data_IF_308564202810
#
_entry.id   IF_308564202810
#
_cell.length_a   1.000
_cell.length_b   1.000
_cell.length_c   1.000
_cell.angle_alpha   90.00
_cell.angle_beta   90.00
_cell.angle_gamma   90.00
#
_symmetry.space_group_name_H-M   'P 1'
#
loop_
_entity.id
_entity.type
_entity.pdbx_description
1 polymer ?
#
# COMPACT_ATOMS: atom_id res chain seq x y z
N UNK A 1 33.60 -33.09 -20.43
CA UNK A 1 32.30 -32.65 -20.17
C UNK A 1 31.24 -33.28 -19.81
N UNK A 2 30.66 -33.23 -18.39
CA UNK A 2 29.67 -34.52 -18.15
C UNK A 2 28.16 -33.41 -17.86
N UNK A 3 27.37 -33.64 -18.60
CA UNK A 3 26.17 -33.09 -18.37
C UNK A 3 25.14 -32.99 -17.67
N UNK A 4 24.77 -32.87 -16.48
CA UNK A 4 23.84 -33.65 -15.17
C UNK A 4 22.14 -33.38 -16.37
N UNK A 5 21.60 -34.67 -16.50
CA UNK A 5 20.15 -34.11 -16.78
C UNK A 5 18.97 -33.69 -15.87
N UNK A 6 18.33 -32.58 -16.30
CA UNK A 6 17.81 -31.59 -15.52
C UNK A 6 16.29 -32.83 -15.16
N UNK A 7 16.22 -33.22 -13.80
CA UNK A 7 15.21 -33.77 -13.43
C UNK A 7 13.38 -33.17 -13.50
N UNK A 8 12.78 -34.14 -13.56
CA UNK A 8 11.31 -34.44 -13.61
C UNK A 8 11.35 -33.46 -12.12
N UNK A 9 10.40 -32.93 -11.98
CA UNK A 9 9.78 -32.43 -10.30
C UNK A 9 9.34 -33.97 -10.01
N UNK A 10 8.47 -34.80 -10.09
CA UNK A 10 8.15 -36.07 -10.03
C UNK A 10 9.51 -37.01 -9.84
N UNK A 11 10.68 -36.57 -10.26
CA UNK A 11 11.70 -37.45 -9.84
C UNK A 11 12.40 -36.77 -8.82
N UNK A 12 12.47 -35.29 -8.75
CA UNK A 12 12.75 -34.59 -7.24
C UNK A 12 12.45 -35.02 -6.15
N UNK A 13 10.86 -35.37 -6.28
CA UNK A 13 10.15 -36.12 -4.87
C UNK A 13 10.45 -37.88 -4.88
N UNK A 14 10.81 -38.73 -5.74
CA UNK A 14 11.11 -39.51 -5.46
C UNK A 14 12.69 -39.70 -4.23
N UNK A 15 13.09 -38.59 -4.42
CA UNK A 15 14.67 -38.69 -3.77
C UNK A 15 14.49 -38.00 -2.60
N UNK A 16 13.36 -37.61 -2.03
CA UNK A 16 12.51 -36.90 -0.95
C UNK A 16 12.59 -37.70 -0.01
N UNK A 17 13.07 -37.79 1.14
CA UNK A 17 12.36 -38.46 2.49
C UNK A 17 10.82 -38.41 2.95
N UNK A 18 10.21 -39.62 3.20
CA UNK A 18 9.40 -39.69 4.00
C UNK A 18 9.23 -38.20 5.14
N UNK A 19 10.03 -38.33 5.78
CA UNK A 19 9.42 -36.86 6.34
C UNK A 19 9.45 -35.65 5.92
N UNK A 20 10.61 -35.68 5.31
CA UNK A 20 10.21 -34.29 4.19
C UNK A 20 9.16 -34.28 3.23
N UNK A 21 8.23 -35.43 2.87
CA UNK A 21 7.14 -35.00 2.32
C UNK A 21 6.07 -34.60 3.20
N UNK A 22 6.18 -35.44 4.29
CA UNK A 22 5.02 -35.21 5.27
C UNK A 22 5.18 -33.63 6.16
N UNK A 23 6.70 -33.25 5.76
CA UNK A 23 6.32 -31.76 6.73
C UNK A 23 5.75 -30.79 5.58
N UNK A 24 6.34 -31.31 4.11
CA UNK A 24 5.56 -30.46 3.14
C UNK A 24 3.51 -30.18 2.97
N UNK A 25 3.12 -31.74 3.88
CA UNK A 25 1.78 -31.62 3.64
C UNK A 25 1.48 -31.42 5.51
N UNK A 26 2.07 -31.28 5.79
CA UNK A 26 1.73 -30.40 7.34
C UNK A 26 1.89 -28.85 7.37
N UNK A 27 2.96 -27.88 6.67
CA UNK A 27 2.99 -26.68 6.61
C UNK A 27 2.52 -26.00 4.87
N UNK A 28 1.35 -26.58 4.81
CA UNK A 28 1.18 -25.94 3.21
C UNK A 28 0.97 -24.39 3.03
N UNK A 29 1.14 -23.59 4.11
CA UNK A 29 1.34 -22.47 4.20
C UNK A 29 2.15 -21.83 3.41
N UNK A 30 3.32 -22.40 3.73
CA UNK A 30 5.05 -22.00 3.08
C UNK A 30 5.25 -22.72 1.63
N UNK A 31 4.24 -23.40 1.18
CA UNK A 31 4.45 -24.03 -0.16
C UNK A 31 3.36 -23.93 -1.62
N UNK A 32 3.62 -23.99 -2.74
CA UNK A 32 3.35 -23.79 -3.87
C UNK A 32 1.80 -25.18 -3.84
N UNK A 33 0.53 -24.75 -4.10
CA UNK A 33 -0.28 -25.98 -4.02
C UNK A 33 0.07 -27.30 -4.37
N UNK A 34 0.60 -27.02 -5.76
CA UNK A 34 1.08 -28.19 -6.55
C UNK A 34 1.70 -29.16 -6.05
N UNK A 35 3.01 -28.20 -5.41
CA UNK A 35 4.27 -28.75 -4.68
C UNK A 35 3.13 -29.87 -3.44
N UNK A 36 2.88 -29.31 -2.72
CA UNK A 36 1.79 -30.06 -1.82
C UNK A 36 0.91 -31.41 -1.97
N UNK A 37 0.09 -30.81 -3.48
CA UNK A 37 -0.04 -31.69 -4.34
C UNK A 37 0.03 -33.04 -4.80
N UNK A 38 1.87 -32.83 -5.34
CA UNK A 38 2.82 -34.05 -5.49
C UNK A 38 3.41 -34.14 -4.10
N UNK A 39 3.73 -34.05 -3.34
CA UNK A 39 3.80 -34.89 -2.30
C UNK A 39 2.76 -35.82 -1.50
N UNK A 40 1.08 -35.05 -1.27
CA UNK A 40 0.37 -36.16 -1.49
C UNK A 40 0.18 -37.28 -2.18
N UNK A 41 0.53 -37.46 -3.73
CA UNK A 41 0.42 -38.68 -4.04
C UNK A 41 1.52 -39.36 -4.09
N UNK A 42 3.07 -38.62 -3.98
CA UNK A 42 3.95 -39.69 -3.62
C UNK A 42 4.36 -40.42 -2.68
N UNK A 43 3.49 -39.80 -1.33
CA UNK A 43 3.17 -40.18 0.20
C UNK A 43 2.43 -41.70 0.01
N UNK A 44 0.91 -41.25 -1.25
CA UNK A 44 0.60 -41.87 -1.45
C UNK A 44 0.63 -43.29 -2.24
N UNK A 45 1.23 -43.03 -3.02
CA UNK A 45 1.92 -44.39 -3.99
C UNK A 45 3.21 -44.85 -3.29
N UNK A 46 3.31 -44.34 -2.11
CA UNK A 46 4.12 -45.00 -1.15
C UNK A 46 3.61 -46.06 -0.03
N UNK A 47 2.36 -45.91 -0.32
CA UNK A 47 1.93 -46.47 0.58
C UNK A 47 1.60 -46.24 2.02
N UNK A 48 1.55 -45.01 2.04
CA UNK A 48 1.20 -44.23 3.34
C UNK A 48 0.04 -43.60 3.36
N UNK A 49 -0.74 -43.59 4.44
CA UNK A 49 -2.17 -42.78 4.53
C UNK A 49 -1.75 -41.90 5.19
N UNK A 50 -2.17 -40.94 4.54
CA UNK A 50 -2.39 -39.23 4.68
C UNK A 50 -3.23 -38.58 5.30
N UNK A 51 -4.04 -39.93 6.19
CA UNK A 51 -5.09 -39.63 6.98
C UNK A 51 -4.53 -38.54 7.90
N UNK A 52 -4.83 -37.36 8.19
CA UNK A 52 -4.25 -36.57 9.18
C UNK A 52 -4.01 -37.10 10.63
N UNK A 53 -3.33 -37.76 11.12
CA UNK A 53 -2.86 -37.85 12.57
C UNK A 53 -3.14 -36.42 13.05
N UNK A 54 -4.41 -36.29 14.09
CA UNK A 54 -4.14 -35.37 14.91
C UNK A 54 -3.55 -35.76 16.05
N UNK A 55 -1.98 -35.40 16.01
CA UNK A 55 -1.18 -35.69 17.29
C UNK A 55 -1.89 -34.35 17.98
N UNK A 56 -2.32 -34.63 19.33
CA UNK A 56 -2.46 -34.26 20.61
C UNK A 56 -0.93 -34.09 20.89
N UNK A 57 -0.97 -32.81 20.89
CA UNK A 57 0.57 -31.97 21.27
C UNK A 57 0.31 -30.87 22.19
N UNK A 58 0.58 -31.15 23.76
CA UNK A 58 0.59 -29.53 24.19
C UNK A 58 -0.16 -28.55 24.73
N UNK A 59 -0.74 -28.83 25.83
CA UNK A 59 -1.06 -27.88 26.29
C UNK A 59 -0.21 -26.77 26.89
N UNK A 60 -0.97 -25.48 25.43
CA UNK A 60 -0.78 -24.15 25.77
C UNK A 60 -1.59 -23.36 26.07
N UNK A 61 -1.20 -22.98 27.69
CA UNK A 61 -2.39 -21.93 28.34
C UNK A 61 -2.78 -21.40 26.98
N UNK A 62 -3.92 -20.76 26.91
CA UNK A 62 -4.08 -20.13 25.51
C UNK A 62 -4.75 -18.79 27.32
N UNK A 63 -5.08 -17.08 26.33
CA UNK A 63 -5.78 -16.34 27.67
C UNK A 63 -7.33 -17.12 27.17
N UNK A 64 -8.02 -17.43 28.15
CA UNK A 64 -9.50 -16.82 27.82
C UNK A 64 -9.98 -15.39 27.84
N UNK A 65 -10.32 -15.91 26.22
CA UNK A 65 -11.01 -14.89 25.92
C UNK A 65 -12.80 -15.02 26.53
N UNK A 66 -13.03 -13.78 27.68
CA UNK A 66 -14.64 -13.99 27.86
C UNK A 66 -15.06 -13.15 26.92
N UNK A 67 -16.17 -13.99 26.79
CA UNK A 67 -17.60 -13.97 26.68
C UNK A 67 -17.92 -12.93 24.99
N UNK A 68 -18.23 -13.60 23.93
CA UNK A 68 -19.12 -12.75 23.10
C UNK A 68 -20.43 -13.07 23.38
N UNK A 69 -21.45 -12.25 23.31
CA UNK A 69 -22.83 -12.06 23.43
C UNK A 69 -23.56 -12.86 22.69
N UNK A 70 -24.08 -14.14 22.71
CA UNK A 70 -24.80 -15.13 21.78
C UNK A 70 -25.83 -14.68 21.28
N UNK A 71 -25.66 -14.55 20.38
CA UNK A 71 -26.63 -13.78 19.15
C UNK A 71 -26.59 -13.95 17.39
N UNK A 72 -26.43 -15.41 17.01
CA UNK A 72 -26.41 -15.17 15.46
C UNK A 72 -26.36 -16.58 14.97
N UNK A 73 -27.03 -17.38 15.94
CA UNK A 73 -27.44 -18.66 15.05
C UNK A 73 -28.39 -19.22 14.14
N UNK A 74 -28.86 -18.05 13.58
CA UNK A 74 -30.32 -18.83 12.81
C UNK A 74 -29.31 -18.17 10.95
N UNK A 75 -27.75 -18.24 11.07
CA UNK A 75 -27.81 -17.87 9.74
C UNK A 75 -27.51 -18.70 9.00
N UNK A 76 -26.95 -20.43 9.41
CA UNK A 76 -26.68 -21.49 9.36
C UNK A 76 -27.37 -22.12 8.16
N UNK A 77 -29.23 -22.80 8.52
CA UNK A 77 -29.24 -23.40 7.58
C UNK A 77 -30.05 -22.44 6.26
N UNK A 78 -29.50 -21.32 6.03
CA UNK A 78 -29.72 -20.69 4.65
C UNK A 78 -28.62 -20.57 3.48
N UNK A 79 -27.44 -20.85 3.45
CA UNK A 79 -26.18 -21.09 3.23
C UNK A 79 -25.83 -22.50 2.37
N UNK A 80 -26.89 -23.58 3.51
CA UNK A 80 -26.63 -24.84 2.51
C UNK A 80 -27.45 -24.88 1.57
N UNK A 81 -28.23 -24.26 1.27
CA UNK A 81 -29.51 -24.51 0.45
C UNK A 81 -29.10 -24.17 -0.91
N UNK A 82 -28.16 -23.00 -1.10
CA UNK A 82 -27.99 -22.25 -1.94
C UNK A 82 -26.83 -22.87 -2.72
N UNK A 83 -25.53 -23.32 -1.88
CA UNK A 83 -24.62 -23.91 -2.39
C UNK A 83 -25.25 -25.34 -3.22
N UNK A 84 -26.63 -26.14 -2.86
CA UNK A 84 -26.94 -27.72 -3.41
C UNK A 84 -27.75 -26.89 -4.73
N UNK A 85 -28.01 -26.28 -4.68
CA UNK A 85 -28.73 -25.37 -6.06
C UNK A 85 -27.82 -25.33 -7.27
N UNK A 86 -26.87 -24.58 -7.10
CA UNK A 86 -25.64 -24.38 -7.65
C UNK A 86 -24.49 -25.58 -8.23
N UNK A 87 -24.47 -26.56 -7.48
CA UNK A 87 -23.72 -27.88 -7.58
C UNK A 87 -24.84 -28.87 -8.40
N UNK A 88 -26.03 -28.64 -8.56
CA UNK A 88 -26.98 -29.52 -9.10
C UNK A 88 -26.97 -28.66 -10.23
N UNK A 89 -27.44 -27.62 -11.08
CA UNK A 89 -27.28 -26.34 -12.25
C UNK A 89 -26.14 -26.83 -12.42
N UNK A 90 -24.88 -26.94 -12.45
CA UNK A 90 -23.63 -27.03 -12.98
C UNK A 90 -23.68 -28.58 -13.27
N UNK A 91 -23.90 -29.46 -12.69
CA UNK A 91 -23.86 -31.28 -12.94
C UNK A 91 -24.72 -31.46 -14.15
N UNK A 92 -25.66 -31.01 -14.31
CA UNK A 92 -26.37 -30.89 -15.63
C UNK A 92 -25.93 -30.54 -17.05
N UNK A 93 -24.60 -30.12 -17.19
CA UNK A 93 -24.07 -29.06 -17.85
C UNK A 93 -23.05 -29.49 -18.77
N UNK A 94 -22.68 -31.19 -17.73
CA UNK A 94 -21.77 -31.66 -18.22
C UNK A 94 -21.99 -33.17 -19.30
N UNK A 95 -23.25 -33.28 -19.71
CA UNK A 95 -23.45 -34.43 -20.62
C UNK A 95 -23.10 -33.69 -22.15
N UNK A 96 -22.05 -33.45 -22.16
CA UNK A 96 -20.93 -33.36 -23.90
C UNK A 96 -20.66 -34.47 -23.96
N UNK A 97 -21.55 -35.48 -25.12
CA UNK A 97 -21.08 -36.72 -25.45
C UNK A 97 -19.52 -36.30 -26.22
N UNK A 98 -18.06 -37.24 -25.60
CA UNK A 98 -16.57 -37.21 -26.12
C UNK A 98 -17.38 -37.34 -27.87
N UNK A 99 -16.52 -36.48 -28.44
CA UNK A 99 -15.95 -36.72 -29.89
C UNK A 99 -15.64 -37.80 -29.94
N UNK A 100 -15.67 -39.29 -30.55
CA UNK A 100 -14.37 -40.30 -30.79
C UNK A 100 -13.04 -39.64 -31.10
N UNK A 101 -12.19 -39.69 -30.38
CA UNK A 101 -10.90 -39.47 -30.51
C UNK A 101 -10.25 -39.78 -31.70
N UNK A 102 -10.06 -38.50 -32.69
CA UNK A 102 -9.36 -38.78 -33.99
C UNK A 102 -7.79 -38.61 -33.57
N UNK A 103 -7.25 -40.09 -33.47
CA UNK A 103 -5.53 -39.83 -33.30
C UNK A 103 -5.25 -38.74 -34.13
N UNK A 104 -4.20 -37.88 -32.99
CA UNK A 104 -3.19 -37.09 -33.97
C UNK A 104 -1.96 -37.00 -34.26
N UNK A 105 -1.68 -36.33 -35.70
CA UNK A 105 -0.41 -36.64 -35.90
C UNK A 105 0.91 -36.61 -34.64
N UNK A 106 1.47 -37.38 -34.48
CA UNK A 106 2.78 -37.28 -33.41
C UNK A 106 3.60 -35.83 -33.72
N UNK A 107 3.23 -34.67 -32.73
CA UNK A 107 4.10 -33.59 -33.02
C UNK A 107 5.61 -33.70 -32.81
N UNK A 108 6.17 -33.24 -33.59
CA UNK A 108 7.95 -33.00 -33.15
C UNK A 108 7.77 -32.61 -31.61
N UNK A 109 8.66 -32.83 -30.66
CA UNK A 109 8.62 -32.15 -29.60
C UNK A 109 9.07 -30.65 -29.36
N UNK A 110 8.29 -30.19 -28.45
CA UNK A 110 7.82 -28.37 -28.84
C UNK A 110 9.63 -28.09 -27.95
N UNK A 111 9.99 -27.39 -28.78
CA UNK A 111 11.28 -27.13 -28.39
C UNK A 111 11.28 -26.22 -26.80
N UNK A 112 11.71 -26.46 -25.86
CA UNK A 112 12.04 -25.64 -24.86
C UNK A 112 12.85 -24.62 -24.86
N UNK A 113 11.78 -23.40 -24.82
CA UNK A 113 13.07 -22.12 -24.72
C UNK A 113 12.52 -21.90 -23.42
N UNK A 114 14.54 -21.70 -22.53
CA UNK A 114 14.69 -21.49 -21.57
C UNK A 114 14.17 -19.58 -21.58
N UNK A 115 13.43 -19.65 -20.56
CA UNK A 115 13.27 -17.93 -20.15
C UNK A 115 14.18 -17.83 -19.07
N UNK A 116 14.79 -16.66 -19.48
CA UNK A 116 15.63 -16.28 -18.58
C UNK A 116 14.71 -15.54 -17.22
N UNK A 117 15.30 -16.08 -16.15
CA UNK A 117 14.28 -15.94 -14.96
C UNK A 117 15.40 -14.61 -14.46
N UNK A 118 14.84 -13.27 -14.58
CA UNK A 118 15.51 -11.78 -14.00
C UNK A 118 14.56 -12.12 -12.46
N UNK A 119 15.87 -12.09 -11.45
CA UNK A 119 15.32 -11.71 -10.06
C UNK A 119 14.30 -10.72 -9.96
N UNK A 120 13.16 -10.93 -9.32
CA UNK A 120 12.34 -9.87 -8.36
C UNK A 120 13.58 -8.89 -7.48
N UNK A 121 13.35 -7.54 -7.78
CA UNK A 121 14.39 -6.56 -6.54
C UNK A 121 13.81 -6.82 -4.98
N UNK A 122 14.33 -7.74 -4.20
CA UNK A 122 14.44 -7.26 -2.79
C UNK A 122 14.57 -6.24 -2.17
N UNK A 123 14.27 -5.92 -1.23
CA UNK A 123 14.43 -4.50 -0.33
C UNK A 123 15.08 -5.14 1.08
N UNK A 124 15.14 -6.28 1.39
CA UNK A 124 15.28 -6.37 2.71
C UNK A 124 16.16 -5.69 3.58
N UNK A 125 17.20 -5.54 3.20
CA UNK A 125 18.87 -4.47 4.12
C UNK A 125 18.07 -3.35 3.98
N UNK A 126 17.32 -2.62 3.56
CA UNK A 126 16.46 -0.94 3.09
C UNK A 126 15.20 -1.10 3.77
N UNK A 127 14.72 -2.03 4.69
CA UNK A 127 13.23 -2.49 5.35
C UNK A 127 13.64 -2.17 6.59
N UNK A 128 14.83 -3.30 6.91
CA UNK A 128 15.47 -3.05 8.12
C UNK A 128 16.13 -1.87 8.95
N UNK A 129 17.09 -1.43 8.00
CA UNK A 129 16.95 0.08 8.50
C UNK A 129 16.29 1.03 8.55
N UNK A 130 15.24 1.28 7.55
CA UNK A 130 14.15 1.87 7.77
C UNK A 130 13.37 1.27 9.42
N UNK A 131 13.00 0.33 9.63
CA UNK A 131 12.49 -0.29 10.86
C UNK A 131 13.11 0.30 12.29
N UNK A 132 14.46 -0.41 11.84
CA UNK A 132 15.18 0.65 13.37
C UNK A 132 15.07 1.74 13.42
N UNK A 133 15.43 2.88 12.07
CA UNK A 133 14.93 4.14 12.60
C UNK A 133 14.13 4.52 13.09
N UNK A 134 12.94 3.62 12.37
CA UNK A 134 11.48 4.36 12.97
C UNK A 134 11.23 3.96 14.88
N UNK A 135 12.20 2.80 15.27
CA UNK A 135 11.94 2.17 16.53
C UNK A 135 12.96 2.73 17.20
N UNK A 136 13.88 3.18 16.83
CA UNK A 136 14.84 4.60 17.69
C UNK A 136 14.34 5.92 17.69
N UNK A 137 13.26 6.37 16.89
CA UNK A 137 12.23 8.10 17.12
C UNK A 137 11.22 7.46 18.32
N UNK A 138 10.93 6.32 18.55
CA UNK A 138 10.41 5.90 20.04
C UNK A 138 10.87 6.51 21.27
N UNK A 139 10.11 7.00 22.46
CA UNK A 139 10.35 6.94 23.42
C UNK A 139 11.08 6.42 24.36
N UNK A 140 11.73 6.46 25.14
CA UNK A 140 12.60 5.04 26.05
C UNK A 140 11.67 4.00 26.48
N UNK A 141 10.04 4.81 27.09
CA UNK A 141 9.38 4.63 27.90
C UNK A 141 8.24 3.73 27.49
N UNK A 142 7.60 4.57 26.17
CA UNK A 142 7.25 3.57 25.07
C UNK A 142 7.94 2.28 24.67
N UNK A 143 9.37 2.28 24.67
CA UNK A 143 9.91 1.29 24.18
C UNK A 143 9.93 0.48 25.26
N UNK A 144 9.96 0.48 26.52
CA UNK A 144 10.06 -0.67 27.33
C UNK A 144 8.69 -1.67 27.06
N UNK A 145 7.49 -1.12 26.82
CA UNK A 145 6.53 -1.84 26.33
C UNK A 145 6.92 -2.87 24.81
N UNK A 146 7.50 -4.27 25.17
CA UNK A 146 8.13 -4.78 24.19
C UNK A 146 6.89 -5.58 23.27
N UNK A 147 5.95 -5.44 23.99
CA UNK A 147 4.18 -6.02 22.74
C UNK A 147 4.18 -5.30 22.10
N UNK A 148 3.63 -3.87 22.73
CA UNK A 148 3.15 -2.72 21.56
C UNK A 148 4.59 -2.58 20.72
N UNK A 149 5.21 -2.46 20.88
CA UNK A 149 7.00 -2.28 20.05
C UNK A 149 6.93 -3.11 19.21
N UNK A 150 6.43 -4.45 19.25
CA UNK A 150 6.89 -5.26 18.55
C UNK A 150 5.16 -5.80 17.02
N UNK A 151 4.25 -5.28 18.16
CA UNK A 151 3.40 -4.92 16.68
C UNK A 151 3.37 -4.07 15.97
N UNK A 152 3.55 -2.96 16.23
CA UNK A 152 4.22 -1.30 15.94
C UNK A 152 5.32 -1.67 14.67
N UNK A 153 6.24 -2.47 14.93
CA UNK A 153 7.59 -2.79 13.92
C UNK A 153 7.04 -3.75 12.86
N UNK A 154 6.24 -4.96 13.32
CA UNK A 154 5.61 -5.46 12.25
C UNK A 154 4.68 -4.89 11.59
N UNK A 155 4.35 -3.98 11.83
CA UNK A 155 3.20 -2.88 10.88
C UNK A 155 4.25 -2.29 10.21
N UNK A 156 4.84 -1.50 10.29
CA UNK A 156 6.52 -0.90 9.82
C UNK A 156 6.87 -1.75 9.18
N UNK A 157 7.41 -2.84 9.34
CA UNK A 157 7.77 -3.61 8.19
C UNK A 157 7.09 -3.85 6.86
N UNK A 158 5.41 -4.36 7.07
CA UNK A 158 4.93 -4.67 6.00
C UNK A 158 4.65 -3.13 5.16
N UNK A 159 4.60 -2.51 5.65
CA UNK A 159 4.21 -0.92 4.93
C UNK A 159 5.87 -0.45 4.26
N UNK A 160 6.87 -0.68 4.65
CA UNK A 160 8.08 0.07 4.13
C UNK A 160 8.86 -1.51 3.28
N UNK A 161 8.04 -2.43 3.10
CA UNK A 161 8.24 -3.49 1.94
C UNK A 161 7.31 -3.35 0.67
N UNK A 162 5.97 -2.50 1.67
CA UNK A 162 4.68 -2.14 -0.07
C UNK A 162 5.32 -0.79 -0.48
N UNK A 163 5.76 0.21 0.00
CA UNK A 163 6.25 0.99 -0.17
C UNK A 163 7.76 1.00 -1.05
N UNK A 164 8.63 0.99 -0.50
CA UNK A 164 10.39 0.51 -1.19
C UNK A 164 9.67 -0.22 -2.85
N UNK A 165 8.60 -1.45 -2.75
CA UNK A 165 8.11 -1.85 -3.88
C UNK A 165 7.51 -0.74 -5.09
N UNK A 166 6.46 0.28 -4.41
CA UNK A 166 5.74 1.06 -5.15
C UNK A 166 6.52 2.22 -5.64
N UNK A 167 7.74 2.46 -4.71
CA UNK A 167 8.50 3.38 -5.24
C UNK A 167 9.25 2.88 -6.16
N UNK A 168 10.04 1.64 -6.64
CA UNK A 168 10.47 1.03 -7.43
C UNK A 168 9.81 0.97 -8.71
N UNK A 169 8.66 0.41 -8.67
CA UNK A 169 7.65 0.52 -9.59
C UNK A 169 7.32 1.90 -10.65
N UNK A 170 7.11 3.46 -9.39
CA UNK A 170 7.03 4.31 -10.04
C UNK A 170 8.26 4.85 -10.99
N UNK A 171 9.60 3.97 -10.41
CA UNK A 171 10.96 4.93 -11.01
C UNK A 171 10.89 3.95 -12.41
N UNK A 172 10.05 2.85 -12.20
CA UNK A 172 10.33 2.20 -13.56
C UNK A 172 9.51 2.80 -14.41
N UNK A 173 8.20 3.48 -14.30
CA UNK A 173 7.21 3.84 -14.99
C UNK A 173 7.69 4.75 -15.56
N UNK A 174 8.41 5.73 -14.79
CA UNK A 174 8.80 7.53 -15.26
C UNK A 174 9.81 7.25 -16.28
N UNK A 175 10.46 5.93 -16.45
CA UNK A 175 12.03 5.78 -17.28
C UNK A 175 11.57 4.86 -17.88
N UNK A 176 10.14 5.01 -18.72
CA UNK A 176 9.56 4.05 -19.65
C UNK A 176 10.25 2.41 -19.47
N UNK A 177 10.31 1.77 -18.31
CA UNK A 177 11.03 0.45 -18.27
C UNK A 177 9.84 -0.69 -17.74
N UNK A 178 8.55 -0.45 -18.52
CA UNK A 178 7.41 -1.24 -18.32
C UNK A 178 7.69 -2.66 -19.02
N UNK A 179 8.27 -3.65 -18.41
CA UNK A 179 8.42 -4.94 -18.99
C UNK A 179 7.15 -5.72 -18.92
N UNK A 180 6.76 -6.45 -19.47
CA UNK A 180 5.48 -8.18 -19.37
C UNK A 180 5.44 -8.06 -17.73
N UNK A 181 6.02 -7.78 -17.45
CA UNK A 181 6.13 -8.25 -15.80
C UNK A 181 5.63 -7.13 -14.65
N UNK A 182 5.86 -5.71 -15.35
CA UNK A 182 5.08 -4.83 -14.65
C UNK A 182 4.00 -4.56 -14.17
N UNK A 183 2.99 -5.18 -15.21
CA UNK A 183 1.20 -5.13 -14.67
C UNK A 183 0.89 -6.14 -13.69
N UNK A 184 1.89 -7.17 -13.61
CA UNK A 184 1.80 -8.07 -12.58
C UNK A 184 2.40 -7.72 -11.14
N UNK A 185 3.78 -6.77 -11.30
CA UNK A 185 4.22 -6.09 -10.30
C UNK A 185 3.53 -5.25 -9.90
N UNK A 186 2.08 -4.24 -10.29
CA UNK A 186 1.50 -3.95 -10.09
C UNK A 186 0.33 -3.96 -9.17
N UNK A 187 -0.69 -5.03 -9.96
CA UNK A 187 -1.31 -6.24 -8.79
C UNK A 187 -0.45 -6.45 -7.63
N UNK A 188 0.37 -7.15 -7.87
CA UNK A 188 0.81 -7.90 -6.50
C UNK A 188 0.90 -6.51 -5.41
N UNK A 189 1.33 -5.38 -5.70
CA UNK A 189 1.92 -4.45 -4.74
C UNK A 189 0.33 -3.66 -4.37
N UNK A 190 -1.05 -3.78 -5.59
CA UNK A 190 -1.78 -3.50 -4.92
C UNK A 190 -2.24 -4.01 -3.71
N UNK A 191 -2.74 -5.72 -3.90
CA UNK A 191 -3.15 -6.42 -3.01
C UNK A 191 -2.08 -6.45 -1.62
N UNK A 192 -0.90 -6.26 -1.43
CA UNK A 192 -0.10 -5.94 -0.52
C UNK A 192 -0.84 -4.76 0.18
N UNK A 193 -1.10 -3.25 -0.71
CA UNK A 193 -1.68 -2.08 0.17
C UNK A 193 -3.18 -2.30 0.60
N UNK A 194 -4.18 -3.36 -0.17
CA UNK A 194 -4.95 -3.55 0.31
C UNK A 194 -5.06 -4.54 2.06
N UNK A 195 -3.93 -5.14 1.72
CA UNK A 195 -3.90 -5.94 3.05
C UNK A 195 -3.63 -5.20 4.09
N UNK A 196 -2.32 -4.12 3.87
CA UNK A 196 -1.89 -3.53 5.13
C UNK A 196 -3.16 -2.77 5.43
N UNK A 197 -3.62 -1.84 4.84
CA UNK A 197 -4.86 -0.69 4.93
C UNK A 197 -6.22 -1.57 5.50
N UNK A 198 -6.27 -2.69 5.62
CA UNK A 198 -7.30 -3.42 6.50
C UNK A 198 -7.26 -4.08 7.44
N UNK A 199 -5.57 -4.10 7.93
CA UNK A 199 -5.00 -4.13 9.22
C UNK A 199 -5.11 -3.48 10.06
N UNK A 200 -4.26 -1.99 8.73
CA UNK A 200 -4.30 -0.41 9.94
C UNK A 200 -5.38 0.03 9.83
N UNK A 201 -6.68 -0.66 10.04
CA UNK A 201 -7.98 0.07 10.54
C UNK A 201 -8.36 -0.76 12.31
N UNK A 202 -7.48 -1.59 12.51
CA UNK A 202 -8.09 -2.14 14.07
C UNK A 202 -7.41 -1.17 14.84
N UNK A 203 -7.66 -1.31 15.86
CA UNK A 203 -7.01 -0.71 17.26
C UNK A 203 -6.26 -1.67 17.45
N UNK A 204 -4.92 -1.40 17.88
CA UNK A 204 -3.76 -2.26 17.72
C UNK A 204 -3.44 -1.88 19.37
N UNK A 205 -4.18 -1.20 20.36
CA UNK A 205 -3.92 -0.96 22.09
C UNK A 205 -2.36 -0.50 21.71
N UNK A 206 -1.91 0.29 20.95
CA UNK A 206 -0.41 1.17 20.81
C UNK A 206 0.05 2.33 21.91
N UNK A 207 0.81 2.71 22.16
CA UNK A 207 1.36 3.58 22.72
C UNK A 207 1.06 4.76 22.01
N UNK A 208 0.84 6.09 22.70
CA UNK A 208 0.36 7.30 22.08
C UNK A 208 1.35 7.47 20.93
N UNK A 209 2.66 7.40 21.10
CA UNK A 209 3.36 8.22 20.44
C UNK A 209 3.35 6.71 18.84
N UNK A 210 3.37 5.36 19.09
CA UNK A 210 3.31 4.61 18.19
C UNK A 210 2.05 4.34 17.47
N UNK A 211 1.19 5.17 18.29
CA UNK A 211 -0.66 5.26 17.54
C UNK A 211 -0.41 6.53 16.33
N UNK A 212 0.34 7.98 16.94
CA UNK A 212 0.28 9.19 16.11
C UNK A 212 1.58 8.22 14.92
N UNK A 213 2.50 7.51 14.91
CA UNK A 213 3.15 7.59 13.89
C UNK A 213 2.28 6.07 12.71
N UNK A 214 1.79 5.23 13.48
CA UNK A 214 0.91 4.43 12.69
C UNK A 214 -0.55 5.32 11.97
N UNK A 215 -0.73 6.67 12.49
CA UNK A 215 -2.07 7.39 11.45
C UNK A 215 -0.92 8.01 10.42
N UNK A 216 0.06 8.51 10.17
CA UNK A 216 1.29 8.58 9.27
C UNK A 216 1.33 7.72 8.90
N UNK A 217 1.62 6.29 8.81
CA UNK A 217 1.62 5.09 8.16
C UNK A 217 0.19 5.03 7.51
N UNK A 218 -1.06 4.73 7.71
CA UNK A 218 -2.10 4.63 7.71
C UNK A 218 -2.30 5.73 6.21
N UNK A 219 -1.96 7.06 6.30
CA UNK A 219 -2.29 8.11 5.74
C UNK A 219 -1.65 8.07 3.80
N UNK A 220 0.10 7.25 4.38
CA UNK A 220 0.66 7.32 3.34
C UNK A 220 0.31 5.72 2.58
N UNK A 221 -0.37 5.03 3.13
CA UNK A 221 -0.70 3.55 2.63
C UNK A 221 -1.63 4.04 1.57
N UNK A 222 -2.95 5.03 2.16
CA UNK A 222 -3.70 5.17 1.34
C UNK A 222 -3.27 6.42 0.07
N UNK A 223 -2.50 7.02 0.20
CA UNK A 223 -1.92 7.68 -1.51
C UNK A 223 -1.10 6.56 -2.18
N UNK A 224 -0.05 5.76 -1.60
CA UNK A 224 0.54 4.65 -2.49
C UNK A 224 -0.76 3.94 -2.90
N UNK A 225 -1.68 3.75 -2.66
CA UNK A 225 -2.90 2.51 -3.00
C UNK A 225 -3.45 3.26 -4.00
N UNK A 226 -3.55 4.23 -3.74
CA UNK A 226 -4.30 5.46 -5.00
C UNK A 226 -3.68 5.33 -6.26
N UNK A 227 -2.24 6.07 -6.20
CA UNK A 227 -1.45 6.22 -7.28
C UNK A 227 -0.87 4.43 -8.07
N UNK A 228 -1.11 3.25 -7.04
CA UNK A 228 -0.51 2.07 -7.88
C UNK A 228 -1.83 1.67 -8.43
N UNK A 229 -2.99 1.85 -8.05
CA UNK A 229 -4.48 1.62 -8.83
C UNK A 229 -4.56 2.45 -9.53
N UNK A 230 -3.75 3.40 -9.98
CA UNK A 230 -4.03 4.37 -11.02
C UNK A 230 -3.65 4.10 -12.22
N UNK A 231 -1.79 3.97 -11.67
CA UNK A 231 -1.06 3.24 -12.79
C UNK A 231 -1.50 1.60 -13.16
N UNK A 232 -1.82 0.87 -12.22
CA UNK A 232 -2.58 -0.41 -12.99
C UNK A 232 -3.67 -0.11 -14.01
N UNK A 233 -4.50 0.66 -13.18
CA UNK A 233 -5.69 1.27 -14.48
C UNK A 233 -5.20 1.69 -15.72
N UNK A 234 -4.07 2.38 -15.93
CA UNK A 234 -3.48 2.81 -17.16
C UNK A 234 -3.15 2.09 -17.99
N UNK A 235 -2.36 1.38 -17.41
CA UNK A 235 -1.91 0.02 -17.37
C UNK A 235 -2.81 -1.12 -18.53
N UNK A 236 -3.96 -1.17 -17.93
CA UNK A 236 -4.68 -2.11 -18.27
C UNK A 236 -5.68 -1.51 -19.32
N UNK A 237 -5.60 -0.37 -19.76
CA UNK A 237 -5.66 0.74 -20.43
C UNK A 237 -4.73 0.39 -21.82
N UNK A 238 -3.93 0.03 -21.90
CA UNK A 238 -2.72 0.33 -22.70
C UNK A 238 -2.36 1.91 -23.19
N UNK A 239 -1.83 2.32 -21.39
CA UNK A 239 -2.01 3.56 -21.54
C UNK A 239 -0.77 3.95 -20.91
N UNK A 240 0.35 5.10 -20.71
CA UNK A 240 1.65 5.10 -20.21
C UNK A 240 0.98 4.89 -18.39
N UNK A 241 2.04 4.28 -17.92
CA UNK A 241 1.54 4.16 -16.50
C UNK A 241 1.79 5.51 -15.68
N UNK A 242 2.50 6.03 -15.93
CA UNK A 242 3.28 7.64 -15.57
C UNK A 242 2.04 8.48 -15.90
N UNK A 243 1.28 8.95 -14.95
CA UNK A 243 0.31 10.58 -15.08
C UNK A 243 0.34 11.39 -13.90
N UNK A 244 0.50 12.65 -14.19
CA UNK A 244 0.76 13.86 -13.35
C UNK A 244 0.22 13.60 -11.96
N UNK A 245 -0.55 12.90 -11.96
CA UNK A 245 -1.79 12.71 -10.45
C UNK A 245 -0.95 11.37 -9.94
N UNK A 246 -0.55 10.51 -10.47
CA UNK A 246 0.49 9.54 -9.78
C UNK A 246 1.78 10.35 -9.43
N UNK A 247 2.53 10.84 -10.03
CA UNK A 247 3.61 11.96 -9.25
C UNK A 247 3.34 12.73 -8.15
N UNK A 248 2.14 13.33 -7.86
CA UNK A 248 1.63 13.95 -7.22
C UNK A 248 1.30 12.76 -5.71
N UNK A 249 0.68 11.81 -6.01
CA UNK A 249 0.31 10.96 -4.75
C UNK A 249 1.37 10.35 -4.39
N UNK A 250 3.26 10.17 -5.48
CA UNK A 250 4.28 9.85 -5.37
C UNK A 250 4.59 11.06 -3.96
N UNK A 251 4.64 12.11 -4.20
CA UNK A 251 5.64 13.39 -3.30
C UNK A 251 4.63 13.68 -2.44
N UNK A 252 3.32 13.38 -2.58
CA UNK A 252 2.52 13.45 -0.62
C UNK A 252 3.12 12.25 -0.12
N UNK A 253 3.17 10.95 -0.91
CA UNK A 253 3.82 9.95 0.11
C UNK A 253 4.97 10.33 0.45
N UNK A 254 5.93 10.51 -0.36
CA UNK A 254 7.46 10.53 -0.25
C UNK A 254 7.77 12.20 0.92
N UNK A 255 6.93 12.58 1.41
CA UNK A 255 6.88 13.70 2.06
C UNK A 255 6.56 12.83 3.82
N UNK A 256 4.99 12.18 3.56
CA UNK A 256 5.09 11.52 5.35
C UNK A 256 6.09 10.86 5.42
N UNK A 257 6.66 9.78 4.05
CA UNK A 257 8.00 8.99 4.56
C UNK A 257 8.65 9.38 5.06
N UNK A 258 9.46 11.06 4.74
CA UNK A 258 10.30 12.04 5.41
C UNK A 258 9.98 12.12 6.75
N UNK A 259 8.86 12.20 7.21
CA UNK A 259 7.90 12.83 8.45
C UNK A 259 7.80 10.92 9.33
N UNK A 260 8.30 10.13 8.77
CA UNK A 260 8.21 8.69 9.02
C UNK A 260 9.76 8.43 9.80
N UNK A 261 10.68 8.93 8.69
CA UNK A 261 12.26 8.49 9.12
C UNK A 261 12.68 9.85 9.76
N UNK A 262 11.88 10.55 11.01
CA UNK A 262 12.34 11.63 11.63
C UNK A 262 13.09 13.16 10.95
N UNK A 263 13.08 12.79 9.67
CA UNK A 263 13.56 14.03 9.08
C UNK A 263 12.94 15.51 9.46
N UNK A 264 13.90 16.03 9.75
CA UNK A 264 13.12 17.50 10.33
C UNK A 264 12.59 18.08 9.40
N UNK A 265 11.44 19.05 10.00
CA UNK A 265 10.73 19.86 8.91
C UNK A 265 11.50 20.65 8.22
N UNK A 266 12.33 21.04 8.50
CA UNK A 266 13.40 22.31 7.34
C UNK A 266 14.14 21.43 6.43
N UNK A 267 14.40 20.15 6.71
CA UNK A 267 14.74 19.60 5.77
C UNK A 267 13.80 18.47 4.91
N UNK A 268 12.69 18.41 4.91
CA UNK A 268 11.41 17.72 4.12
C UNK A 268 11.52 18.34 2.78
N UNK A 269 11.66 17.27 1.74
CA UNK A 269 11.27 18.00 0.55
C UNK A 269 10.53 17.40 -0.09
N UNK A 270 9.85 18.00 -0.80
CA UNK A 270 9.02 17.63 -2.16
C UNK A 270 9.80 17.65 -3.27
N UNK A 271 9.82 16.54 -4.13
CA UNK A 271 10.37 17.21 -5.37
C UNK A 271 9.80 18.09 -5.95
N UNK A 272 10.49 18.86 -6.02
CA UNK A 272 10.07 20.42 -6.69
C UNK A 272 9.04 20.08 -8.06
N UNK A 273 7.63 19.87 -7.77
CA UNK A 273 6.74 20.24 -8.65
C UNK A 273 6.96 21.88 -9.24
N UNK A 274 7.66 22.11 -10.86
CA UNK A 274 7.71 23.17 -11.53
C UNK A 274 6.41 24.11 -10.99
N UNK A 275 6.70 24.77 -10.70
CA UNK A 275 5.22 25.85 -10.18
C UNK A 275 4.33 25.70 -10.95
N UNK A 276 3.48 25.54 -10.86
CA UNK A 276 1.69 25.52 -11.51
C UNK A 276 1.76 26.48 -11.43
N UNK A 277 1.63 27.06 -12.50
CA UNK A 277 1.99 29.07 -12.81
C UNK A 277 1.02 29.65 -11.73
N UNK A 278 1.50 30.44 -10.43
CA UNK A 278 0.97 30.51 -9.46
C UNK A 278 -0.08 31.55 -9.94
N UNK A 279 -1.30 31.37 -9.44
CA UNK A 279 -2.46 32.28 -10.49
C UNK A 279 -2.37 33.19 -10.54
N UNK A 280 -2.08 33.86 -11.96
CA UNK A 280 -2.02 34.67 -12.64
C UNK A 280 -2.54 35.78 -11.89
N UNK A 281 -2.09 37.03 -11.23
CA UNK A 281 -3.32 38.21 -10.70
C UNK A 281 -4.45 38.39 -10.93
N UNK A 282 -5.15 37.92 -9.99
CA UNK A 282 -6.82 38.22 -9.96
C UNK A 282 -8.03 37.02 -10.42
N UNK A 283 -7.10 35.99 -10.93
CA UNK A 283 -7.92 34.43 -10.88
C UNK A 283 -8.03 34.10 -9.44
N UNK A 284 -9.09 34.11 -9.41
CA UNK A 284 -8.67 33.26 -7.45
C UNK A 284 -9.38 31.73 -7.97
N UNK A 285 -9.12 30.79 -7.10
CA UNK A 285 -9.33 29.54 -7.40
C UNK A 285 -10.70 29.42 -7.73
N UNK A 286 -11.41 28.85 -8.62
CA UNK A 286 -12.46 28.66 -8.49
C UNK A 286 -12.98 28.07 -7.32
N UNK A 287 -14.06 28.20 -6.55
CA UNK A 287 -14.49 27.73 -4.92
C UNK A 287 -13.55 28.19 -4.16
N UNK A 288 -12.92 29.59 -4.66
CA UNK A 288 -12.16 29.98 -3.36
C UNK A 288 -13.10 30.75 -2.19
N UNK A 289 -13.01 30.45 -0.97
CA UNK A 289 -13.66 31.54 -0.25
C UNK A 289 -12.91 32.63 0.61
N UNK A 290 -13.36 33.61 0.82
CA UNK A 290 -12.82 34.99 1.07
C UNK A 290 -13.19 34.69 2.97
N UNK A 291 -12.43 34.52 3.91
CA UNK A 291 -12.29 34.42 4.87
C UNK A 291 -12.04 35.64 5.99
N UNK A 292 -12.36 36.03 6.81
CA UNK A 292 -11.84 37.34 7.40
C UNK A 292 -10.98 37.00 8.90
N UNK A 293 -10.66 35.79 8.91
CA UNK A 293 -9.28 35.12 9.96
C UNK A 293 -9.31 33.45 9.14
N UNK A 294 -7.93 33.75 9.95
CA UNK A 294 -7.67 31.69 9.84
C UNK A 294 -8.39 30.81 9.98
N UNK A 295 -8.50 29.78 9.42
CA UNK A 295 -9.72 28.88 9.79
C UNK A 295 -8.79 27.62 11.21
N UNK A 296 -10.02 27.82 11.62
CA UNK A 296 -9.81 26.66 13.23
C UNK A 296 -9.24 25.35 12.35
N UNK A 297 -8.00 25.23 12.86
CA UNK A 297 -7.52 23.58 12.74
C UNK A 297 -8.01 22.47 12.78
N UNK A 298 -8.46 21.20 12.15
CA UNK A 298 -9.11 20.15 12.23
C UNK A 298 -8.05 19.19 12.32
N UNK A 299 -8.24 18.74 12.98
CA UNK A 299 -7.48 17.12 13.39
C UNK A 299 -7.45 16.05 12.51
N UNK A 300 -6.21 16.10 11.73
CA UNK A 300 -6.43 14.68 10.92
C UNK A 300 -6.25 15.91 9.41
N UNK A 301 -6.85 16.83 9.25
CA UNK A 301 -6.46 17.66 8.14
C UNK A 301 -5.12 18.33 7.87
N UNK A 302 -4.48 18.02 6.65
CA UNK A 302 -3.05 18.76 6.67
C UNK A 302 -3.48 19.70 4.95
N UNK A 303 -4.80 21.17 5.52
CA UNK A 303 -4.22 21.59 3.87
C UNK A 303 -2.85 22.28 3.80
N UNK A 304 -2.75 22.79 2.51
CA UNK A 304 -1.47 23.78 2.54
C UNK A 304 -1.56 25.54 2.65
N UNK A 305 -0.50 26.35 3.28
CA UNK A 305 -1.01 27.52 3.32
C UNK A 305 0.33 28.19 2.35
N UNK A 306 -0.40 29.16 2.37
CA UNK A 306 0.59 29.99 1.00
C UNK A 306 0.64 30.92 1.02
N UNK A 307 1.58 31.51 1.82
CA UNK A 307 1.95 33.11 1.99
C UNK A 307 2.80 33.82 1.31
N UNK A 308 1.72 34.93 0.52
CA UNK A 308 2.48 35.80 -0.56
C UNK A 308 2.70 34.90 -1.50
N UNK A 309 2.34 33.70 -2.24
CA UNK A 309 2.54 32.78 -3.26
C UNK A 309 3.46 31.43 -2.44
N UNK A 310 4.71 31.94 -1.28
CA UNK A 310 5.09 30.50 -0.71
C UNK A 310 4.42 29.97 0.03
N UNK A 311 4.72 28.55 -0.27
CA UNK A 311 4.17 27.55 -0.45
C UNK A 311 4.20 26.73 1.11
N UNK A 312 3.80 26.51 2.32
CA UNK A 312 3.68 26.09 3.58
C UNK A 312 2.72 24.74 4.23
N UNK A 313 3.60 23.68 4.86
CA UNK A 313 2.88 22.73 4.89
C UNK A 313 2.10 23.10 6.58
N UNK A 314 0.60 22.36 6.60
CA UNK A 314 0.27 22.27 8.30
C UNK A 314 1.22 21.24 8.81
N UNK A 315 0.53 21.77 9.98
CA UNK A 315 1.42 20.45 10.87
C UNK A 315 0.37 19.06 10.69
N UNK A 316 0.85 18.01 10.27
CA UNK A 316 0.28 17.03 9.64
C UNK A 316 -0.25 16.17 10.65
N UNK A 317 -0.43 16.68 12.35
CA UNK A 317 -1.41 15.89 13.33
C UNK A 317 -2.22 16.69 13.96
N UNK A 318 -2.29 18.00 13.81
CA UNK A 318 -3.55 19.01 14.27
C UNK A 318 -4.04 19.85 12.93
N UNK A 319 -2.90 20.09 11.81
CA UNK A 319 -4.04 20.66 11.06
C UNK A 319 -3.42 22.33 10.65
N UNK A 320 -2.77 22.22 12.16
CA UNK A 320 -2.26 23.61 12.83
C UNK A 320 -1.27 24.79 11.39
N UNK A 321 -1.78 26.13 11.40
CA UNK A 321 -0.56 26.52 10.78
C UNK A 321 0.95 26.38 10.93
N UNK A 322 1.55 26.88 9.96
CA UNK A 322 3.05 26.98 10.39
C UNK A 322 3.59 28.18 11.23
N UNK A 323 4.40 28.07 11.52
CA UNK A 323 4.79 28.92 12.64
C UNK A 323 4.94 30.32 11.89
N UNK A 324 5.02 30.63 10.58
CA UNK A 324 5.42 31.79 9.75
C UNK A 324 4.35 32.24 9.41
N UNK A 325 2.89 31.96 9.56
CA UNK A 325 1.85 32.47 9.55
C UNK A 325 0.79 32.33 10.89
N UNK A 326 0.94 31.46 11.94
CA UNK A 326 0.36 31.57 13.09
C UNK A 326 0.80 32.82 13.99
N UNK A 327 1.91 33.01 13.60
CA UNK A 327 2.73 34.41 14.57
C UNK A 327 2.81 35.84 13.56
N UNK A 328 2.15 35.52 12.25
CA UNK A 328 1.71 37.21 11.76
C UNK A 328 0.70 37.58 12.41
N UNK A 329 1.07 39.41 12.74
CA UNK A 329 -0.08 39.83 13.52
C UNK A 329 -0.98 40.06 12.59
N UNK A 330 -2.22 40.43 13.09
CA UNK A 330 -3.52 40.18 12.90
C UNK A 330 -3.53 41.70 11.65
N UNK A 331 -3.15 42.54 12.43
CA UNK A 331 -2.86 44.25 11.61
C UNK A 331 -2.07 43.93 10.36
N UNK A 332 -1.31 43.12 9.88
CA UNK A 332 -0.14 42.78 8.87
C UNK A 332 -1.05 41.87 7.66
N UNK A 333 -2.08 41.08 8.32
CA UNK A 333 -3.11 40.80 7.29
C UNK A 333 -3.88 41.44 6.23
N UNK A 334 -3.50 41.05 5.30
CA UNK A 334 -5.02 41.71 4.12
C UNK A 334 -6.04 40.72 3.58
N UNK A 335 -5.59 39.66 3.41
CA UNK A 335 -6.55 38.97 2.83
C UNK A 335 -6.29 37.32 3.18
N UNK A 336 -7.29 36.36 3.20
CA UNK A 336 -7.38 35.01 3.04
C UNK A 336 -8.19 34.23 2.72
N UNK A 337 -8.04 33.49 1.60
CA UNK A 337 -8.57 32.79 1.06
C UNK A 337 -8.50 31.01 1.56
N UNK A 338 -9.91 30.48 1.79
CA UNK A 338 -9.84 29.30 1.85
C UNK A 338 -10.61 28.43 0.72
N UNK A 339 -9.47 27.33 0.02
CA UNK A 339 -9.58 26.50 -0.99
C UNK A 339 -10.03 25.43 -0.60
N UNK A 340 -11.57 25.01 -1.54
CA UNK A 340 -11.77 23.87 -1.33
C UNK A 340 -10.81 22.22 -1.84
N UNK A 341 -10.63 21.36 -1.34
CA UNK A 341 -9.75 20.08 -2.05
C UNK A 341 -9.63 20.47 -3.12
N UNK A 342 -10.74 19.70 -3.92
CA UNK A 342 -10.90 19.90 -5.32
C UNK A 342 -9.90 20.99 -6.36
N UNK A 343 -10.97 21.63 -5.31
CA UNK A 343 -9.92 23.52 -6.01
C UNK A 343 -8.05 23.48 -5.99
N UNK A 344 -8.21 23.13 -4.49
CA UNK A 344 -6.90 23.47 -3.97
C UNK A 344 -5.99 22.47 -4.79
N UNK A 345 -6.25 21.07 -4.84
CA UNK A 345 -5.59 19.97 -5.51
C UNK A 345 -5.11 20.72 -6.89
N UNK A 346 -6.18 20.92 -7.84
CA UNK A 346 -5.82 22.00 -8.87
C UNK A 346 -5.19 22.99 -9.31
N UNK A 347 -5.05 23.91 -8.31
CA UNK A 347 -3.86 24.92 -8.64
C UNK A 347 -2.37 24.78 -7.80
N UNK A 348 -2.82 24.33 -6.15
CA UNK A 348 -1.58 24.06 -5.69
C UNK A 348 -0.46 22.74 -5.59
N UNK A 349 -1.18 21.39 -6.44
CA UNK A 349 -1.43 20.34 -6.60
C UNK A 349 -1.80 19.26 -5.31
N UNK A 350 -1.21 18.59 -4.82
CA UNK A 350 -2.40 17.37 -4.08
C UNK A 350 -1.85 17.18 -2.94
N UNK A 351 -0.93 18.08 -2.81
CA UNK A 351 -0.53 17.85 -1.34
C UNK A 351 -1.71 18.97 -0.51
N UNK A 352 -2.24 19.73 -1.34
CA UNK A 352 -3.47 20.40 -1.04
C UNK A 352 -4.45 19.47 -1.07
N UNK A 353 -4.50 18.10 -0.96
CA UNK A 353 -6.30 17.25 -0.94
C UNK A 353 -7.06 17.70 0.53
N UNK A 354 -6.43 17.82 1.05
CA UNK A 354 -7.42 18.53 2.62
C UNK A 354 -7.94 20.08 2.44
N UNK A 355 -7.44 20.43 1.45
CA UNK A 355 -7.46 22.04 1.21
C UNK A 355 -6.22 22.95 0.82
N UNK A 356 -6.39 24.27 1.01
CA UNK A 356 -5.65 25.29 0.76
C UNK A 356 -6.22 26.35 1.54
N UNK A 357 -5.24 27.28 2.11
CA UNK A 357 -5.48 28.53 2.76
C UNK A 357 -4.20 29.10 2.57
N UNK A 358 -4.47 30.59 1.62
CA UNK A 358 -4.05 31.38 0.26
C UNK A 358 -4.25 32.71 1.38
N UNK A 359 -2.22 33.25 1.99
CA UNK A 359 -2.76 34.45 2.91
C UNK A 359 -1.99 35.49 2.00
N UNK A 360 -2.56 36.91 2.28
CA UNK A 360 -1.77 37.89 1.68
C UNK A 360 -1.66 38.84 2.68
N UNK A 361 -0.36 39.05 2.94
CA UNK A 361 -0.17 40.95 3.50
C UNK A 361 -0.70 41.62 2.98
N UNK A 362 -0.80 42.76 3.66
CA UNK A 362 -1.10 43.91 3.64
C UNK A 362 -0.05 44.84 2.93
N UNK A 363 1.15 44.33 2.67
CA UNK A 363 2.15 44.97 2.04
C UNK A 363 2.40 44.29 0.85
N UNK A 364 2.42 43.08 0.79
CA UNK A 364 2.12 42.05 -0.93
C UNK A 364 0.62 42.57 -2.03
N UNK A 365 -0.32 43.23 -0.93
CA UNK A 365 -1.56 43.59 -1.46
C UNK A 365 -1.21 45.37 -1.96
N UNK A 366 -0.41 45.93 -1.57
CA UNK A 366 -0.46 47.44 -2.18
C UNK A 366 0.85 47.05 -3.15
N UNK A 367 1.67 46.25 -2.91
CA UNK A 367 2.82 46.02 -3.87
C UNK A 367 2.05 45.42 -5.27
N UNK A 368 1.28 44.63 -4.98
CA UNK A 368 0.23 44.21 -5.95
C UNK A 368 -0.58 45.50 -6.76
N UNK A 369 -1.23 46.45 -6.02
CA UNK A 369 -1.77 47.45 -6.06
C UNK A 369 -1.21 48.56 -7.52
N UNK A 370 -0.05 48.69 -6.86
CA UNK A 370 1.05 49.60 -7.48
C UNK A 370 1.81 48.93 -8.67
N UNK A 371 1.93 47.72 -9.17
CA UNK A 371 2.26 47.20 -9.92
C UNK A 371 1.43 46.24 -10.92
N UNK A 372 0.20 47.26 -11.89
CA UNK A 372 -0.79 45.93 -12.16
C UNK A 372 0.04 45.30 -13.53
N UNK A 373 -0.15 43.95 -13.62
CA UNK A 373 0.34 43.47 -14.66
C UNK A 373 0.11 43.91 -16.14
N UNK A 374 0.73 44.18 -16.74
CA UNK A 374 -0.03 44.16 -18.09
C UNK A 374 -0.04 43.35 -19.07
#
# INVERSE_FOLDING_TARGET
>A
MSSSPAANPADSFRQKTEAELRYLIQHPEFYHPDVVAAARRELHQRGFDTRPESTSAGTATEPEFADLPAERRWVAPALGLGLLVLALLGWHQYDASAPAARKAPKAAPAALKAVALRPVQTFDSLIITQVLRQKALLPATERADTTATRKYLLLARRYWAAENQAEDLYKQAIQNKTDDRFSGLLKMNSEQWRSLSYVLKYDHKLQPTMQKQLAVIAHAATLRAYMINEMAFQQAQGLPAFIPTTHTHRDSAFYLRQVLLGVPASHRRLTSLTPMDTPKRGDFPEGAQLVASLPEPKAGANPVYILNGKLFHSDPSSGAPPAEIRYLPTDSLGRILVVQPTAAVRYFGPQAHDGAVVVFTKGTLRFIASHPAD
#
